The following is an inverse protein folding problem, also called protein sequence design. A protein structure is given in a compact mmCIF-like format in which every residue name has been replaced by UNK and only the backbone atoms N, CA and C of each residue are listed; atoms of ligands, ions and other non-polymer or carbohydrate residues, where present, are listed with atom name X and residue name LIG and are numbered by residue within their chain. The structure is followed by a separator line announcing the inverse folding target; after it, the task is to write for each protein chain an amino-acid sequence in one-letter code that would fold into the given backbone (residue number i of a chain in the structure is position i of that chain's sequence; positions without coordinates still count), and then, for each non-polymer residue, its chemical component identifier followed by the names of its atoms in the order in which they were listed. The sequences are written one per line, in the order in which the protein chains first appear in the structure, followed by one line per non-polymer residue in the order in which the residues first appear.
data_IF_438301351345
#
_entry.id   IF_438301351345
#
_cell.length_a   1.000
_cell.length_b   1.000
_cell.length_c   1.000
_cell.angle_alpha   90.00
_cell.angle_beta   90.00
_cell.angle_gamma   90.00
#
_symmetry.space_group_name_H-M   'P 1'
#
loop_
_entity.id
_entity.type
_entity.pdbx_description
1 polymer ?
#
# COMPACT_ATOMS: atom_id res chain seq x y z
N UNK A 1 -41.42 -65.92 2.80
CA UNK A 1 -41.45 -64.34 2.52
C UNK A 1 -40.44 -63.55 3.51
N UNK A 2 -39.51 -62.86 3.19
CA UNK A 2 -39.43 -61.75 4.07
C UNK A 2 -38.37 -60.48 3.52
N UNK A 3 -38.91 -60.02 3.54
CA UNK A 3 -38.16 -58.60 2.62
C UNK A 3 -37.34 -57.57 3.12
N UNK A 4 -36.14 -57.69 3.80
CA UNK A 4 -35.49 -56.64 4.26
C UNK A 4 -35.19 -55.18 4.16
N UNK A 5 -35.57 -54.13 4.50
CA UNK A 5 -35.75 -53.13 4.04
C UNK A 5 -34.77 -52.25 4.34
N UNK A 6 -33.22 -51.61 4.14
CA UNK A 6 -32.03 -50.67 5.31
C UNK A 6 -32.83 -49.63 4.73
N UNK A 7 -32.32 -48.50 5.46
CA UNK A 7 -32.36 -47.32 5.37
C UNK A 7 -31.49 -46.40 5.13
N UNK A 8 -31.25 -45.89 4.00
CA UNK A 8 -30.34 -44.86 3.49
C UNK A 8 -30.07 -43.91 4.02
N UNK A 9 -29.37 -43.64 4.66
CA UNK A 9 -29.30 -42.23 5.61
C UNK A 9 -28.40 -41.12 4.49
N UNK A 10 -28.25 -40.55 4.03
CA UNK A 10 -27.70 -39.23 3.24
C UNK A 10 -27.31 -38.42 4.23
N UNK A 11 -25.94 -38.45 4.62
CA UNK A 11 -25.40 -37.32 5.72
C UNK A 11 -25.17 -36.16 4.85
N UNK A 12 -26.12 -34.79 4.48
CA UNK A 12 -25.28 -33.48 3.71
C UNK A 12 -24.22 -33.43 4.35
N UNK A 13 -22.98 -33.06 4.26
CA UNK A 13 -21.92 -32.61 4.32
C UNK A 13 -22.26 -31.08 4.06
N UNK A 14 -22.16 -30.44 4.67
CA UNK A 14 -21.70 -28.70 4.79
C UNK A 14 -20.37 -28.17 4.17
N UNK A 15 -19.78 -28.09 3.13
CA UNK A 15 -18.36 -27.58 3.00
C UNK A 15 -18.23 -26.37 3.52
N UNK A 16 -17.01 -25.90 4.27
CA UNK A 16 -16.97 -24.72 4.67
C UNK A 16 -16.78 -23.67 3.42
N UNK A 17 -17.46 -22.83 3.76
CA UNK A 17 -17.77 -20.92 2.97
C UNK A 17 -16.21 -20.81 3.52
N UNK A 18 -15.07 -20.27 2.86
CA UNK A 18 -14.07 -20.14 2.56
C UNK A 18 -14.32 -18.33 2.44
N UNK A 19 -14.58 -17.43 3.34
CA UNK A 19 -14.36 -16.10 3.19
C UNK A 19 -13.43 -15.88 2.31
N UNK A 20 -13.91 -14.91 1.05
CA UNK A 20 -13.39 -14.37 0.70
C UNK A 20 -12.91 -12.70 1.75
N UNK A 21 -11.52 -12.58 1.13
CA UNK A 21 -10.82 -11.51 1.89
C UNK A 21 -11.78 -10.32 2.19
N UNK A 22 -12.35 -9.87 2.52
CA UNK A 22 -13.53 -8.69 3.14
C UNK A 22 -11.93 -7.29 2.01
N UNK A 23 -12.43 -6.54 1.08
CA UNK A 23 -11.84 -5.52 0.84
C UNK A 23 -11.81 -4.86 2.09
N UNK A 24 -11.12 -4.06 2.22
CA UNK A 24 -11.02 -2.82 3.47
C UNK A 24 -11.70 -1.72 2.60
N UNK A 25 -12.34 -0.97 3.75
CA UNK A 25 -13.00 0.17 3.37
C UNK A 25 -12.26 1.30 2.69
N UNK A 26 -13.07 2.14 2.32
CA UNK A 26 -11.93 3.42 1.86
C UNK A 26 -11.76 4.37 3.14
N UNK A 27 -12.17 4.40 4.45
CA UNK A 27 -11.82 4.73 5.65
C UNK A 27 -10.62 4.36 6.15
N UNK A 28 -10.27 2.83 6.16
CA UNK A 28 -9.43 1.63 6.51
C UNK A 28 -8.00 2.17 5.76
N UNK A 29 -8.41 2.23 4.67
CA UNK A 29 -6.85 2.81 4.00
C UNK A 29 -6.43 3.93 4.17
N UNK A 30 -7.30 5.00 4.32
CA UNK A 30 -6.85 5.95 4.57
C UNK A 30 -6.40 6.14 5.70
N UNK A 31 -7.07 5.62 6.94
CA UNK A 31 -6.36 5.56 8.49
C UNK A 31 -5.00 4.91 8.27
N UNK A 32 -4.57 3.69 7.57
CA UNK A 32 -3.66 2.68 7.46
C UNK A 32 -2.31 3.91 7.15
N UNK A 33 -2.89 4.00 5.44
CA UNK A 33 -1.68 4.67 4.37
C UNK A 33 -1.19 6.10 5.34
N UNK A 34 -2.24 7.07 6.87
CA UNK A 34 -1.71 8.09 6.83
C UNK A 34 -0.80 7.91 8.20
N UNK A 35 -0.78 6.74 8.90
CA UNK A 35 -0.45 6.38 10.31
C UNK A 35 1.42 6.18 9.86
N UNK A 36 1.98 6.13 8.98
CA UNK A 36 3.46 6.25 8.53
C UNK A 36 3.54 8.06 9.06
N UNK A 37 2.68 8.67 9.25
CA UNK A 37 2.67 10.33 8.97
C UNK A 37 2.96 10.72 10.58
N UNK A 38 3.90 12.00 10.68
CA UNK A 38 3.54 12.85 12.05
C UNK A 38 1.55 13.09 12.24
N UNK A 39 1.11 13.47 12.99
CA UNK A 39 -0.03 13.29 13.64
C UNK A 39 -0.70 14.47 12.90
N UNK A 40 0.08 15.92 13.30
CA UNK A 40 -0.16 17.67 12.68
C UNK A 40 0.11 17.21 11.06
N UNK A 41 0.14 16.44 10.31
CA UNK A 41 0.28 16.14 8.94
C UNK A 41 -1.08 15.57 8.36
N UNK A 42 -1.14 14.68 9.28
CA UNK A 42 -2.15 13.51 8.65
C UNK A 42 -3.20 13.72 7.74
N UNK A 43 -4.34 14.66 8.23
CA UNK A 43 -5.71 15.41 8.02
C UNK A 43 -5.29 15.90 6.72
N UNK A 44 -4.62 16.44 6.33
CA UNK A 44 -4.02 17.38 5.20
C UNK A 44 -3.71 16.49 4.17
N UNK A 45 -3.33 15.46 3.75
CA UNK A 45 -2.51 14.25 3.11
C UNK A 45 -3.52 13.92 1.91
N UNK A 46 -2.90 14.08 0.87
CA UNK A 46 -3.46 13.23 -0.32
C UNK A 46 -3.03 11.69 0.23
N UNK A 47 -4.18 10.74 -0.04
CA UNK A 47 -4.41 9.51 -0.31
C UNK A 47 -3.93 9.04 -1.51
N UNK A 48 -3.63 7.92 -1.86
CA UNK A 48 -3.56 6.62 -3.06
C UNK A 48 -3.82 5.58 -2.68
N UNK A 49 -4.61 4.66 -3.34
CA UNK A 49 -4.63 3.12 -2.78
C UNK A 49 -4.66 2.38 -3.86
N UNK A 50 -4.37 1.58 -4.54
CA UNK A 50 -4.21 0.01 -4.58
C UNK A 50 -5.90 -0.12 -5.21
N UNK A 51 -6.30 -0.47 -6.43
CA UNK A 51 -7.10 -0.46 -6.93
C UNK A 51 -6.78 -1.02 -8.79
N UNK A 52 -7.35 -2.85 -8.53
CA UNK A 52 -6.66 -3.79 -9.55
C UNK A 52 -5.29 -3.57 -10.07
N UNK A 53 -4.48 -3.36 -8.91
CA UNK A 53 -3.05 -3.37 -9.33
C UNK A 53 -2.64 -2.01 -9.58
N UNK A 54 -3.48 -0.85 -9.59
CA UNK A 54 -2.90 0.72 -9.91
C UNK A 54 -3.42 1.24 -8.78
N UNK A 55 -1.97 2.32 -8.43
CA UNK A 55 -2.73 3.47 -7.63
C UNK A 55 -3.59 4.43 -8.09
N UNK A 56 -5.11 4.42 -7.49
CA UNK A 56 -6.15 5.72 -7.76
C UNK A 56 -5.98 6.87 -6.94
N UNK A 57 -6.57 7.88 -6.84
CA UNK A 57 -6.67 9.13 -6.24
C UNK A 57 -7.94 8.63 -4.69
N UNK A 58 -7.67 8.21 -3.46
CA UNK A 58 -8.89 8.07 -2.66
C UNK A 58 -8.94 9.29 -1.91
N UNK A 59 -8.34 10.47 -1.55
CA UNK A 59 -8.54 10.94 -0.78
C UNK A 59 -8.20 12.51 -1.38
N UNK A 60 -8.41 13.60 -1.94
CA UNK A 60 -7.44 15.11 -2.37
C UNK A 60 -6.92 15.37 -0.77
N UNK A 61 -5.40 16.21 -1.15
CA UNK A 61 -4.85 16.69 -0.37
C UNK A 61 -5.17 18.49 -0.34
N UNK A 62 -4.97 18.44 1.13
CA UNK A 62 -4.74 19.87 1.24
C UNK A 62 -3.80 20.32 1.93
N UNK A 63 -2.59 19.48 2.10
CA UNK A 63 -1.34 20.11 2.11
C UNK A 63 0.27 18.77 1.35
N UNK A 64 1.36 19.34 1.73
CA UNK A 64 2.40 19.02 0.98
C UNK A 64 2.63 17.51 0.89
N UNK A 65 1.51 16.71 1.34
CA UNK A 65 2.05 14.97 1.81
C UNK A 65 0.81 14.39 0.59
N UNK A 66 1.79 13.19 0.43
CA UNK A 66 0.87 11.84 -0.46
C UNK A 66 1.61 11.24 0.55
N UNK A 67 0.14 10.14 0.72
CA UNK A 67 0.44 8.84 1.15
C UNK A 67 -0.39 7.87 -0.27
N UNK A 68 0.76 6.75 0.07
CA UNK A 68 0.33 5.73 -0.64
C UNK A 68 -0.75 4.22 0.29
N UNK A 69 -1.80 3.91 0.32
CA UNK A 69 -1.86 2.81 1.04
C UNK A 69 -1.62 0.99 0.53
N UNK A 70 -0.95 0.46 1.34
CA UNK A 70 -0.77 -0.47 1.37
C UNK A 70 -1.18 -1.64 0.13
N UNK A 71 -0.27 -2.04 -0.36
CA UNK A 71 -0.44 -2.80 -2.10
C UNK A 71 -0.69 -4.12 -1.53
N UNK A 72 -2.14 -4.89 -1.74
CA UNK A 72 -2.43 -5.64 -1.74
C UNK A 72 -1.62 -7.39 -2.33
N UNK A 73 -0.99 -7.05 -3.34
CA UNK A 73 0.21 -7.90 -4.51
C UNK A 73 1.18 -7.92 -3.94
N UNK A 74 1.74 -7.45 -2.48
CA UNK A 74 2.96 -7.37 -1.85
C UNK A 74 2.65 -8.00 -0.50
N UNK A 75 3.73 -9.23 0.08
CA UNK A 75 3.83 -9.63 0.99
C UNK A 75 4.24 -8.73 2.32
N UNK A 76 3.33 -8.95 3.74
CA UNK A 76 3.31 -8.12 4.64
C UNK A 76 2.41 -6.71 4.49
N UNK A 77 2.65 -5.96 5.25
CA UNK A 77 2.06 -4.48 5.35
C UNK A 77 3.09 -3.57 5.03
N UNK A 78 2.75 -2.64 4.47
CA UNK A 78 3.47 -1.54 3.84
C UNK A 78 3.00 0.01 3.31
N UNK A 79 3.13 0.95 4.12
CA UNK A 79 2.19 2.37 3.42
C UNK A 79 3.84 3.48 3.73
N UNK A 80 3.54 4.36 3.09
CA UNK A 80 4.66 5.14 2.62
C UNK A 80 4.12 6.62 2.07
N UNK A 81 4.36 7.50 3.06
CA UNK A 81 4.24 8.92 2.44
C UNK A 81 5.33 9.50 2.37
N UNK A 82 5.21 11.07 1.34
CA UNK A 82 6.45 11.51 0.93
C UNK A 82 5.85 12.94 0.48
N UNK A 83 6.42 13.81 0.43
CA UNK A 83 6.18 15.36 -0.01
C UNK A 83 5.81 15.29 -1.37
N UNK A 84 5.02 15.98 -2.05
CA UNK A 84 4.48 15.87 -2.96
C UNK A 84 5.18 16.34 -4.44
N UNK A 85 6.12 16.96 -4.40
CA UNK A 85 7.56 17.69 -5.08
C UNK A 85 8.33 15.94 -5.49
N UNK A 86 8.01 14.78 -4.69
CA UNK A 86 8.92 13.56 -4.87
C UNK A 86 8.21 12.67 -6.06
N UNK A 87 6.95 12.88 -5.95
CA UNK A 87 6.13 12.31 -6.57
C UNK A 87 6.75 11.97 -8.14
N UNK A 88 6.84 13.08 -9.16
CA UNK A 88 7.93 12.66 -10.59
C UNK A 88 8.32 11.76 -10.51
N UNK A 89 9.60 11.44 -9.32
CA UNK A 89 10.31 10.60 -9.49
C UNK A 89 10.13 9.12 -8.55
N UNK A 90 9.01 9.20 -7.68
CA UNK A 90 8.14 8.05 -7.19
C UNK A 90 7.12 7.52 -8.17
N UNK A 91 6.87 8.52 -9.18
CA UNK A 91 5.71 7.38 -9.91
C UNK A 91 6.64 6.61 -10.71
N UNK A 92 7.92 7.47 -11.53
CA UNK A 92 8.71 6.93 -12.40
C UNK A 92 9.49 5.71 -11.83
N UNK A 93 9.41 5.40 -10.67
CA UNK A 93 9.61 3.82 -10.09
C UNK A 93 8.60 3.30 -9.90
N UNK A 94 7.54 3.13 -9.80
CA UNK A 94 6.53 2.40 -9.97
C UNK A 94 6.22 2.28 -11.16
N UNK A 95 6.49 2.70 -12.14
CA UNK A 95 5.95 2.85 -13.67
C UNK A 95 7.07 1.66 -14.39
N UNK A 96 8.36 1.95 -13.95
CA UNK A 96 9.56 1.18 -14.41
C UNK A 96 9.55 -0.43 -13.47
N UNK A 97 8.94 -0.40 -12.35
CA UNK A 97 8.34 -1.51 -11.79
C UNK A 97 7.41 -2.42 -12.61
N UNK A 98 6.45 -2.01 -13.18
CA UNK A 98 5.15 -2.22 -14.01
C UNK A 98 5.83 -2.67 -15.36
N UNK A 99 6.67 -2.20 -16.00
CA UNK A 99 7.68 -2.54 -16.93
C UNK A 99 8.45 -3.56 -16.79
N UNK A 100 8.50 -3.95 -15.36
CA UNK A 100 9.26 -5.25 -15.31
C UNK A 100 10.72 -5.37 -15.20
N UNK A 101 11.23 -3.91 -14.49
CA UNK A 101 12.04 -3.65 -14.20
C UNK A 101 12.19 -4.08 -12.63
N UNK A 102 13.31 -4.68 -12.35
CA UNK A 102 12.50 -5.44 -10.72
C UNK A 102 13.69 -5.50 -9.91
N UNK A 103 14.81 -4.90 -10.42
CA UNK A 103 16.26 -4.73 -9.55
C UNK A 103 16.23 -3.03 -9.73
N UNK A 104 16.40 -2.52 -7.96
CA UNK A 104 16.65 -1.79 -7.45
C UNK A 104 17.37 -0.50 -8.22
N UNK A 105 19.12 -1.23 -8.12
CA UNK A 105 20.06 -0.54 -9.06
C UNK A 105 19.72 -0.06 -10.33
N UNK A 106 18.81 -0.97 -11.08
CA UNK A 106 18.70 -0.67 -12.29
C UNK A 106 17.61 0.50 -12.35
N UNK A 107 16.47 0.32 -11.23
CA UNK A 107 15.51 1.33 -11.23
C UNK A 107 16.42 3.01 -11.15
N UNK A 108 17.50 3.11 -10.26
CA UNK A 108 17.94 3.85 -9.61
C UNK A 108 18.73 4.67 -10.89
N UNK A 109 19.29 3.62 -11.46
CA UNK A 109 20.10 3.96 -12.64
C UNK A 109 19.42 4.89 -13.75
N UNK A 110 18.41 4.28 -13.99
CA UNK A 110 17.50 4.93 -15.30
C UNK A 110 16.89 6.57 -14.51
N UNK A 111 16.65 6.27 -13.35
CA UNK A 111 15.77 7.51 -12.45
C UNK A 111 16.89 8.73 -12.55
N UNK A 112 17.98 8.51 -12.20
CA UNK A 112 19.23 9.20 -12.16
C UNK A 112 19.50 9.50 -13.61
N UNK A 113 19.73 8.87 -14.78
CA UNK A 113 19.92 9.40 -16.31
C UNK A 113 18.73 10.10 -16.54
N UNK A 114 17.64 10.23 -16.43
CA UNK A 114 16.74 11.06 -16.53
C UNK A 114 16.53 12.15 -16.18
N UNK A 115 16.90 12.27 -14.62
CA UNK A 115 17.10 14.14 -13.83
C UNK A 115 18.02 14.52 -14.72
N UNK A 116 19.72 13.37 -14.43
CA UNK A 116 20.84 14.52 -15.49
C UNK A 116 20.19 14.68 -16.72
N UNK A 117 19.49 14.17 -17.82
CA UNK A 117 19.13 14.70 -18.79
C UNK A 117 17.69 15.70 -18.71
N UNK A 118 16.76 16.07 -17.68
CA UNK A 118 16.04 16.93 -17.35
C UNK A 118 14.48 16.21 -17.80
N UNK A 119 15.02 15.33 -17.91
CA UNK A 119 13.50 14.40 -18.33
C UNK A 119 12.79 13.94 -16.95
N UNK A 120 13.20 13.54 -16.15
CA UNK A 120 12.59 13.47 -14.59
C UNK A 120 12.78 14.74 -13.64
N UNK A 121 11.78 15.09 -13.18
CA UNK A 121 11.27 16.54 -12.41
C UNK A 121 12.25 15.30 -10.83
N UNK A 122 12.97 16.07 -10.29
CA UNK A 122 13.40 16.13 -8.95
C UNK A 122 13.25 17.25 -8.23
N UNK A 123 13.45 16.78 -6.68
CA UNK A 123 12.80 18.13 -6.25
C UNK A 123 13.82 19.36 -5.99
N UNK A 124 14.10 20.85 -5.92
CA UNK A 124 14.99 21.12 -5.45
C UNK A 124 15.70 21.23 -4.43
N UNK A 125 15.05 21.17 -3.71
CA UNK A 125 15.75 21.17 -1.91
C UNK A 125 15.16 19.87 -1.12
N UNK A 126 15.55 19.75 -0.40
CA UNK A 126 15.48 18.37 0.82
C UNK A 126 13.64 17.76 0.94
N UNK A 127 13.96 17.03 0.80
CA UNK A 127 12.05 16.59 1.05
C UNK A 127 12.49 15.21 1.78
N UNK A 128 11.20 14.89 2.21
CA UNK A 128 10.67 13.88 3.12
C UNK A 128 10.07 12.88 2.78
N UNK A 129 10.44 11.07 2.77
CA UNK A 129 9.85 9.90 2.65
C UNK A 129 9.99 9.33 4.36
N UNK A 130 8.33 8.88 4.63
CA UNK A 130 8.00 8.27 6.06
C UNK A 130 7.23 7.04 5.32
N UNK A 131 7.88 5.71 5.99
CA UNK A 131 7.57 4.28 5.65
C UNK A 131 7.92 3.54 6.81
N UNK A 132 6.64 2.85 6.61
CA UNK A 132 5.99 1.72 8.16
C UNK A 132 5.86 0.42 7.16
N UNK A 133 6.84 -0.44 7.95
CA UNK A 133 6.50 -2.04 7.01
C UNK A 133 6.10 -2.90 8.20
N UNK A 134 5.49 -3.56 8.45
CA UNK A 134 4.87 -4.87 9.25
C UNK A 134 4.14 -6.55 8.81
N UNK A 135 4.09 -7.11 9.31
CA UNK A 135 3.45 -8.26 9.39
C UNK A 135 1.47 -7.68 8.64
N UNK A 136 1.41 -8.44 8.18
CA UNK A 136 -0.56 -8.18 8.03
C UNK A 136 -1.14 -8.24 8.88
N UNK A 137 -1.78 -6.91 9.20
CA UNK A 137 -2.74 -6.45 10.56
C UNK A 137 -1.83 -5.67 11.23
N UNK A 138 -0.56 -5.56 10.91
CA UNK A 138 0.24 -4.53 12.14
C UNK A 138 -0.51 -3.14 12.26
N UNK A 139 -1.51 -2.75 11.64
CA UNK A 139 -2.11 -1.67 11.59
C UNK A 139 -3.44 -1.98 12.42
N UNK A 140 -3.62 -1.03 14.31
CA UNK A 140 -4.69 -1.28 14.94
C UNK A 140 -5.81 -0.20 14.70
N UNK A 141 -6.95 -0.70 14.06
CA UNK A 141 -7.98 0.13 13.54
C UNK A 141 -8.40 1.20 14.76
N UNK A 142 -8.80 0.08 16.32
CA UNK A 142 -9.06 0.70 17.18
C UNK A 142 -8.50 2.12 17.97
N UNK A 143 -6.72 1.96 17.76
CA UNK A 143 -6.43 3.30 18.39
C UNK A 143 -5.50 3.89 16.71
N UNK A 144 -6.08 3.48 15.73
CA UNK A 144 -4.96 4.05 14.78
C UNK A 144 -3.37 3.98 14.93
N UNK A 145 -2.85 3.33 15.43
CA UNK A 145 -1.52 3.02 15.26
C UNK A 145 -1.19 1.64 14.39
N UNK A 146 -0.09 1.89 14.04
CA UNK A 146 0.66 0.66 14.03
C UNK A 146 2.03 0.87 14.65
N UNK A 147 1.69 -0.18 15.65
CA UNK A 147 2.86 -0.35 16.93
C UNK A 147 4.41 -1.65 16.45
N UNK A 148 4.96 -0.93 17.08
CA UNK A 148 6.31 -1.83 17.33
C UNK A 148 6.71 -2.01 15.40
N UNK A 149 6.11 -1.52 14.69
CA UNK A 149 6.70 -1.76 13.32
C UNK A 149 7.86 -0.86 12.64
N UNK A 150 8.89 -1.41 12.16
CA UNK A 150 10.04 -0.83 11.62
C UNK A 150 10.18 0.88 10.86
N UNK A 151 9.82 1.72 11.23
CA UNK A 151 10.01 2.78 10.51
C UNK A 151 11.04 3.11 9.61
N UNK A 152 10.76 3.68 8.65
CA UNK A 152 12.31 4.17 7.53
C UNK A 152 11.53 5.44 7.25
N UNK A 153 12.53 6.17 7.56
CA UNK A 153 13.08 8.17 7.43
C UNK A 153 14.09 8.11 5.90
N UNK A 154 13.64 8.80 5.31
CA UNK A 154 14.48 8.83 3.85
C UNK A 154 14.77 10.43 3.59
N UNK A 155 15.28 10.96 3.87
CA UNK A 155 15.80 12.80 3.04
C UNK A 155 16.38 12.46 1.92
N UNK A 156 15.41 13.13 0.56
CA UNK A 156 15.86 13.21 -0.48
C UNK A 156 17.00 14.22 -0.60
N UNK A 157 18.04 14.78 -1.12
CA UNK A 157 19.03 15.65 -1.39
C UNK A 157 19.10 15.85 -2.87
#
# INVERSE_FOLDING_TARGET
MTRILVPVVIVLVAAPRVAAPQEKSDDRVIAEAVSALPEPMRDGAAVMAFRDGELVMLREGSNAMICLGDDPAQDGWHVACYHRDLEPFMARGRELIAQGVSERPEIDRVRMAEIESGKLGFPDGPTTLYSWFGEEGAFNAETGEAEGVPGLYVIYV
#
